data_IF_503991748740
#
_entry.id   IF_503991748740
#
_cell.length_a   1.000
_cell.length_b   1.000
_cell.length_c   1.000
_cell.angle_alpha   90.00
_cell.angle_beta   90.00
_cell.angle_gamma   90.00
#
_symmetry.space_group_name_H-M   'P 1'
#
loop_
_entity.id
_entity.type
_entity.pdbx_description
1 polymer ?
#
# COMPACT_ATOMS: atom_id res chain seq x y z
N UNK A 1 -15.80 21.06 8.04
CA UNK A 1 -14.49 20.19 7.60
C UNK A 1 -14.39 18.73 7.68
N UNK A 2 -15.71 18.62 8.06
CA UNK A 2 -15.29 16.74 8.21
C UNK A 2 -16.39 16.18 6.88
N UNK A 3 -17.42 17.11 6.41
CA UNK A 3 -17.97 17.23 5.06
C UNK A 3 -16.77 16.99 4.08
N UNK A 4 -15.71 17.45 3.98
CA UNK A 4 -14.55 17.07 2.85
C UNK A 4 -13.96 15.79 2.96
N UNK A 5 -13.98 15.01 4.25
CA UNK A 5 -13.38 14.17 4.55
C UNK A 5 -14.42 12.75 4.09
N UNK A 6 -15.90 13.35 3.26
CA UNK A 6 -16.74 12.36 2.50
C UNK A 6 -16.41 12.28 1.49
N UNK A 7 -15.53 12.73 0.58
CA UNK A 7 -15.14 12.04 -0.31
C UNK A 7 -14.17 11.33 0.01
N UNK A 8 -14.09 10.18 -1.39
CA UNK A 8 -13.38 9.31 -1.27
C UNK A 8 -11.95 9.80 -1.65
N UNK A 9 -10.72 9.17 -1.26
CA UNK A 9 -9.52 9.27 -1.27
C UNK A 9 -8.82 10.75 -0.10
N UNK A 10 -9.81 11.90 0.12
CA UNK A 10 -9.48 12.83 0.75
C UNK A 10 -9.30 12.85 2.78
N UNK A 11 -9.69 11.62 3.04
CA UNK A 11 -9.29 10.76 4.22
C UNK A 11 -8.65 10.39 4.13
N UNK A 12 -7.94 9.64 3.47
CA UNK A 12 -6.55 8.94 3.08
C UNK A 12 -5.42 9.51 3.31
N UNK A 13 -5.45 10.68 1.98
CA UNK A 13 -4.62 11.74 1.74
C UNK A 13 -4.49 12.86 2.90
N UNK A 14 -5.58 13.13 3.48
CA UNK A 14 -5.18 13.97 5.22
C UNK A 14 -4.67 13.27 6.12
N UNK A 15 -5.03 11.55 6.51
CA UNK A 15 -4.57 10.73 7.18
C UNK A 15 -3.40 10.39 7.59
N UNK A 16 -3.53 10.07 5.80
CA UNK A 16 -1.95 9.19 5.55
C UNK A 16 -0.69 9.63 4.75
N UNK A 17 -0.83 10.89 4.26
CA UNK A 17 -0.09 11.44 3.32
C UNK A 17 0.83 12.53 3.76
N UNK A 18 1.80 12.25 4.71
CA UNK A 18 2.54 13.37 5.50
C UNK A 18 3.09 13.81 4.34
N UNK A 19 3.82 15.61 3.84
CA UNK A 19 5.22 15.82 2.89
C UNK A 19 6.54 15.05 2.50
N UNK A 20 7.00 14.49 3.68
CA UNK A 20 7.86 13.15 3.33
C UNK A 20 7.22 11.52 2.53
N UNK A 21 6.63 11.58 3.39
CA UNK A 21 5.87 10.14 3.16
C UNK A 21 5.40 10.20 1.25
N UNK A 22 4.53 11.78 0.74
CA UNK A 22 4.48 11.42 -0.46
C UNK A 22 5.28 10.66 -1.81
N UNK A 23 6.76 11.29 -1.57
CA UNK A 23 7.74 11.04 -2.45
C UNK A 23 8.02 9.00 -2.23
N UNK A 24 7.96 8.98 -0.87
CA UNK A 24 7.97 7.46 -0.59
C UNK A 24 6.98 6.51 -1.11
N UNK A 25 5.71 6.93 -0.89
CA UNK A 25 4.26 6.73 -1.69
C UNK A 25 4.02 6.50 -3.18
N UNK A 26 4.82 7.64 -3.86
CA UNK A 26 5.08 7.76 -5.02
C UNK A 26 5.76 6.53 -5.57
N UNK A 27 6.94 6.65 -5.14
CA UNK A 27 7.95 6.11 -6.06
C UNK A 27 7.89 4.47 -5.14
N UNK A 28 7.57 4.30 -4.33
CA UNK A 28 7.52 2.92 -3.89
C UNK A 28 6.74 1.72 -4.06
N UNK A 29 5.30 2.89 -4.20
CA UNK A 29 3.89 1.80 -4.33
C UNK A 29 3.36 2.59 -6.12
N UNK A 30 3.32 3.32 -6.18
CA UNK A 30 2.57 4.16 -7.51
C UNK A 30 3.18 3.71 -8.83
N UNK A 31 4.63 4.20 -8.73
CA UNK A 31 5.04 4.02 -10.31
C UNK A 31 5.53 2.61 -10.42
N UNK A 32 5.87 1.86 -9.81
CA UNK A 32 5.60 0.28 -9.98
C UNK A 32 4.26 -0.36 -10.12
N UNK A 33 3.15 0.60 -9.65
CA UNK A 33 1.83 -0.17 -9.94
C UNK A 33 1.64 0.12 -11.25
N UNK A 34 1.98 1.53 -11.79
CA UNK A 34 1.43 2.23 -13.43
C UNK A 34 2.11 1.33 -14.17
N UNK A 35 3.36 1.31 -14.00
CA UNK A 35 4.83 0.56 -14.90
C UNK A 35 3.58 -0.80 -15.24
N UNK A 36 3.28 -1.77 -13.97
CA UNK A 36 2.98 -3.20 -14.37
C UNK A 36 1.31 -2.77 -15.00
N UNK A 37 0.86 -2.08 -14.90
CA UNK A 37 -0.56 -1.32 -15.23
C UNK A 37 -0.66 -1.18 -16.72
N UNK A 38 0.56 -0.44 -17.12
CA UNK A 38 1.15 0.11 -18.82
C UNK A 38 1.66 -1.31 -19.05
N UNK A 39 2.51 -2.17 -18.72
CA UNK A 39 2.59 -3.69 -19.21
C UNK A 39 1.66 -4.21 -19.46
N UNK A 40 0.71 -4.82 -18.96
CA UNK A 40 -0.88 -5.54 -19.22
C UNK A 40 -1.67 -4.87 -20.52
N UNK A 41 -1.87 -3.78 -21.14
CA UNK A 41 -2.74 -3.16 -21.57
C UNK A 41 -2.69 -1.24 -21.66
N UNK A 42 -1.89 -1.46 -22.76
CA UNK A 42 -1.47 0.01 -23.55
C UNK A 42 -2.17 0.96 -23.70
N UNK A 43 -4.02 0.43 -23.94
CA UNK A 43 -5.15 1.18 -24.56
C UNK A 43 -5.78 1.62 -23.21
N UNK A 44 -5.92 1.09 -22.24
CA UNK A 44 -6.99 0.90 -21.26
C UNK A 44 -6.24 1.20 -19.71
N UNK A 45 -5.09 1.06 -19.49
CA UNK A 45 -4.30 0.77 -18.08
C UNK A 45 -4.94 2.04 -17.52
N UNK A 46 -4.59 3.75 -18.11
CA UNK A 46 -5.13 4.67 -17.44
C UNK A 46 -6.12 4.44 -16.39
N UNK A 47 -7.42 4.48 -17.56
CA UNK A 47 -8.38 4.39 -16.74
C UNK A 47 -8.84 3.52 -16.27
N UNK A 48 -8.73 2.20 -16.38
CA UNK A 48 -8.83 1.18 -15.54
C UNK A 48 -8.20 1.27 -14.29
N UNK A 49 -6.79 1.67 -14.51
CA UNK A 49 -6.00 2.07 -12.98
C UNK A 49 -6.56 3.26 -12.35
N UNK A 50 -7.04 4.18 -12.61
CA UNK A 50 -7.97 5.04 -12.22
C UNK A 50 -9.23 4.47 -11.64
N UNK A 51 -9.84 4.12 -12.02
CA UNK A 51 -10.76 3.53 -11.35
C UNK A 51 -10.72 2.66 -10.85
N UNK A 52 -9.94 1.62 -10.97
CA UNK A 52 -9.99 0.58 -10.15
C UNK A 52 -9.07 0.96 -8.61
N UNK A 53 -8.46 1.90 -8.99
CA UNK A 53 -8.17 2.67 -7.65
C UNK A 53 -8.89 2.85 -6.90
N UNK A 54 -9.95 4.20 -7.23
CA UNK A 54 -11.28 4.64 -6.73
C UNK A 54 -12.10 3.42 -6.52
N UNK A 55 -12.16 2.27 -7.13
CA UNK A 55 -13.11 1.01 -6.20
C UNK A 55 -12.45 0.70 -4.75
N UNK A 56 -10.89 0.82 -4.91
CA UNK A 56 -10.05 0.16 -4.18
C UNK A 56 -10.48 1.51 -2.58
N UNK A 57 -9.72 2.48 -3.17
CA UNK A 57 -9.57 3.51 -2.14
C UNK A 57 -11.35 3.79 -1.51
N UNK A 58 -12.35 3.65 -1.75
CA UNK A 58 -13.41 3.69 -1.16
C UNK A 58 -13.97 2.37 -0.22
N UNK A 59 -13.38 1.47 -0.70
CA UNK A 59 -13.76 -0.04 0.17
C UNK A 59 -12.41 0.51 1.16
N UNK A 60 -10.98 0.85 1.04
CA UNK A 60 -9.85 1.01 1.77
C UNK A 60 -9.97 1.94 3.43
N UNK A 61 -10.36 2.75 3.00
CA UNK A 61 -11.28 3.80 3.44
C UNK A 61 -11.89 3.32 4.46
N UNK A 62 -13.25 2.67 4.86
CA UNK A 62 -13.80 2.05 5.69
C UNK A 62 -12.74 1.12 6.71
N UNK A 63 -12.54 0.88 6.00
CA UNK A 63 -11.05 0.34 6.97
C UNK A 63 -10.11 0.79 8.00
N UNK A 64 -9.58 2.22 7.53
CA UNK A 64 -9.39 3.04 8.00
C UNK A 64 -10.03 3.89 9.12
N UNK A 65 -11.58 4.24 8.69
CA UNK A 65 -12.37 4.39 9.95
C UNK A 65 -12.68 4.28 11.40
N UNK A 66 -12.62 2.46 10.84
CA UNK A 66 -12.79 1.68 11.59
C UNK A 66 -11.68 1.40 12.86
N UNK A 67 -10.21 1.33 12.17
CA UNK A 67 -8.77 2.04 12.89
C UNK A 67 -8.64 2.91 13.70
N UNK A 68 -8.92 4.01 12.90
CA UNK A 68 -9.15 4.96 14.16
C UNK A 68 -10.02 5.24 15.21
N UNK A 69 -11.78 4.73 15.07
CA UNK A 69 -12.41 5.05 16.07
C UNK A 69 -12.25 3.60 16.90
N UNK A 70 -11.47 2.24 16.65
CA UNK A 70 -10.99 1.02 17.93
C UNK A 70 -9.21 1.86 18.14
N UNK A 71 -8.99 2.93 17.94
CA UNK A 71 -7.28 3.34 18.27
C UNK A 71 -7.57 3.30 19.75
N UNK A 72 -8.73 3.63 20.08
CA UNK A 72 -9.07 4.10 21.78
C UNK A 72 -8.68 2.71 22.57
N UNK A 73 -8.86 1.87 21.99
CA UNK A 73 -9.16 0.00 23.09
C UNK A 73 -7.53 -0.78 22.09
N UNK A 74 -6.78 -0.04 21.69
CA UNK A 74 -5.44 -0.78 21.49
C UNK A 74 -4.12 -0.19 22.15
N UNK A 75 -3.21 -1.31 22.31
CA UNK A 75 -1.54 -0.51 22.98
C UNK A 75 -1.06 0.01 22.17
N UNK A 76 -1.36 0.19 20.97
CA UNK A 76 -0.72 1.31 20.11
C UNK A 76 -1.53 1.72 18.91
N UNK A 77 -2.83 1.92 19.68
CA UNK A 77 -3.44 2.83 18.47
C UNK A 77 -3.25 4.37 18.58
N UNK A 78 -3.29 4.50 16.82
CA UNK A 78 -2.86 5.97 16.49
C UNK A 78 -3.94 6.54 15.88
N UNK A 79 -4.27 7.74 16.74
CA UNK A 79 -5.51 8.16 16.34
C UNK A 79 -4.82 9.53 15.51
N UNK A 80 -6.08 9.92 14.72
CA UNK A 80 -5.43 10.30 13.35
C UNK A 80 -6.47 11.27 12.97
N UNK A 81 -7.70 11.11 13.54
CA UNK A 81 -8.90 12.42 13.39
C UNK A 81 -9.35 12.11 14.44
N UNK A 82 -10.34 13.64 14.56
CA UNK A 82 -11.47 13.53 15.35
C UNK A 82 -12.39 12.05 16.00
N UNK A 83 -12.90 12.09 16.82
CA UNK A 83 -13.94 10.50 16.74
C UNK A 83 -14.95 11.17 15.54
N UNK A 84 -15.71 10.69 14.41
CA UNK A 84 -17.01 10.77 14.27
C UNK A 84 -18.19 10.52 14.87
N UNK A 85 -19.12 11.52 14.84
CA UNK A 85 -20.43 10.91 15.56
C UNK A 85 -20.83 9.79 14.44
N UNK A 86 -22.02 9.11 15.02
CA UNK A 86 -23.30 8.03 14.39
C UNK A 86 -23.39 8.46 13.23
N UNK A 87 -23.78 9.64 13.29
CA UNK A 87 -24.32 10.15 11.57
C UNK A 87 -23.00 10.56 10.51
N UNK A 88 -21.97 10.55 11.26
CA UNK A 88 -21.23 11.02 10.43
C UNK A 88 -20.51 9.93 9.10
N UNK A 89 -19.85 8.99 10.66
CA UNK A 89 -19.59 7.71 10.04
C UNK A 89 -20.75 6.53 9.28
N UNK A 90 -22.01 7.14 9.79
CA UNK A 90 -22.94 6.31 8.88
C UNK A 90 -22.98 6.91 7.33
N UNK A 91 -22.51 8.36 7.29
CA UNK A 91 -22.90 8.77 6.31
C UNK A 91 -21.34 8.45 5.18
N UNK A 92 -20.25 8.36 5.95
CA UNK A 92 -18.99 8.38 5.45
C UNK A 92 -18.65 6.86 4.88
N UNK A 93 -19.66 5.74 5.55
CA UNK A 93 -20.13 4.30 4.66
C UNK A 93 -21.03 4.48 3.52
N UNK A 94 -21.64 4.98 3.74
CA UNK A 94 -22.71 4.90 2.56
C UNK A 94 -21.82 5.70 1.62
N UNK A 95 -21.60 7.02 1.23
CA UNK A 95 -20.77 7.30 0.26
C UNK A 95 -19.91 6.51 -0.17
N UNK A 96 -19.04 5.36 0.57
CA UNK A 96 -17.59 4.90 0.43
C UNK A 96 -18.73 3.15 -0.50
N UNK A 97 -19.91 2.67 -0.11
CA UNK A 97 -20.27 1.96 -0.36
C UNK A 97 -21.07 2.32 -1.66
N UNK A 98 -21.92 3.18 -1.59
CA UNK A 98 -22.40 3.65 -3.28
C UNK A 98 -21.39 3.83 -4.25
N UNK A 99 -19.79 4.89 -3.76
CA UNK A 99 -19.21 4.74 -4.85
C UNK A 99 -18.19 3.57 -5.15
N UNK A 100 -18.13 2.85 -4.68
CA UNK A 100 -17.66 0.76 -4.99
C UNK A 100 -18.86 0.33 -6.06
N UNK A 101 -19.67 0.57 -5.39
CA UNK A 101 -21.20 -0.29 -6.19
C UNK A 101 -21.22 0.87 -7.41
N UNK A 102 -21.10 1.93 -7.54
CA UNK A 102 -21.70 2.79 -9.11
C UNK A 102 -19.99 2.30 -9.54
N UNK A 103 -18.88 1.99 -8.99
CA UNK A 103 -17.67 1.62 -9.98
C UNK A 103 -17.84 0.61 -10.26
N UNK A 104 -18.93 -0.80 -9.62
CA UNK A 104 -18.57 -1.66 -9.97
C UNK A 104 -19.48 -1.81 -11.20
N UNK A 105 -20.66 -1.14 -11.05
CA UNK A 105 -21.08 -1.25 -12.21
C UNK A 105 -20.83 -0.78 -13.47
N UNK A 106 -20.30 0.71 -13.19
CA UNK A 106 -19.68 0.80 -14.24
C UNK A 106 -18.39 0.39 -15.11
N UNK A 107 -17.75 -0.38 -14.55
CA UNK A 107 -16.62 -1.20 -14.91
C UNK A 107 -17.52 -2.72 -15.41
N UNK A 108 -18.58 -2.88 -15.58
CA UNK A 108 -19.42 -4.37 -15.86
C UNK A 108 -19.24 -5.43 -14.89
N UNK A 109 -18.78 -5.34 -13.13
CA UNK A 109 -18.23 -6.23 -12.57
C UNK A 109 -19.42 -6.87 -11.89
N UNK A 110 -20.55 -6.66 -11.84
CA UNK A 110 -21.54 -6.85 -10.90
C UNK A 110 -21.55 -8.31 -11.15
N UNK A 111 -21.27 -9.30 -12.32
CA UNK A 111 -21.41 -10.44 -12.03
C UNK A 111 -20.11 -11.41 -12.18
N UNK A 112 -19.15 -10.20 -11.73
CA UNK A 112 -17.49 -11.03 -11.80
C UNK A 112 -17.38 -11.66 -10.25
N UNK A 113 -17.53 -13.20 -10.03
CA UNK A 113 -17.25 -13.10 -8.33
C UNK A 113 -15.67 -12.91 -8.32
N UNK A 114 -14.73 -13.24 -8.87
CA UNK A 114 -13.78 -12.69 -8.59
C UNK A 114 -13.36 -10.97 -8.07
N UNK A 115 -14.24 -10.69 -8.68
CA UNK A 115 -14.41 -8.77 -8.21
C UNK A 115 -14.25 -8.80 -6.47
N UNK A 116 -15.61 -9.48 -6.23
CA UNK A 116 -16.49 -9.93 -5.13
C UNK A 116 -15.47 -9.87 -4.09
N UNK A 117 -15.08 -11.66 -4.63
CA UNK A 117 -14.65 -12.14 -3.37
C UNK A 117 -13.14 -11.33 -3.12
N UNK A 118 -12.37 -10.77 -4.02
CA UNK A 118 -11.48 -9.75 -3.75
C UNK A 118 -11.95 -8.48 -2.96
N UNK A 119 -13.21 -8.27 -2.82
CA UNK A 119 -12.99 -7.11 -1.94
C UNK A 119 -14.31 -7.37 -0.88
N UNK A 120 -14.67 -8.75 -0.51
CA UNK A 120 -15.09 -9.32 0.31
C UNK A 120 -13.58 -9.44 1.30
N UNK A 121 -12.58 -9.92 0.96
CA UNK A 121 -12.03 -10.78 1.42
C UNK A 121 -10.93 -9.26 1.98
N UNK A 122 -10.68 -8.18 1.13
CA UNK A 122 -10.41 -7.06 1.74
C UNK A 122 -10.98 -6.80 2.98
N UNK A 123 -12.56 -6.49 3.11
CA UNK A 123 -13.41 -5.80 3.98
C UNK A 123 -13.10 -6.74 5.19
N UNK A 124 -12.75 -8.09 4.96
CA UNK A 124 -12.68 -9.03 6.15
C UNK A 124 -11.44 -9.34 6.73
N UNK A 125 -10.52 -9.05 6.67
CA UNK A 125 -9.37 -9.50 6.62
C UNK A 125 -8.95 -7.63 7.41
N UNK A 126 -9.25 -6.54 7.05
CA UNK A 126 -9.20 -5.50 7.37
C UNK A 126 -10.23 -5.39 8.84
N UNK A 127 -11.52 -5.70 8.77
CA UNK A 127 -12.08 -6.22 10.09
C UNK A 127 -11.37 -6.43 11.24
N UNK A 128 -10.62 -7.96 10.63
CA UNK A 128 -10.02 -8.45 11.72
C UNK A 128 -8.50 -7.85 12.09
N UNK A 129 -7.86 -7.23 11.32
CA UNK A 129 -6.56 -6.16 11.44
C UNK A 129 -7.30 -5.16 12.26
N UNK A 130 -8.63 -4.71 12.48
CA UNK A 130 -8.71 -3.37 13.15
C UNK A 130 -9.41 -4.01 14.82
N UNK A 131 -10.04 -5.44 14.82
CA UNK A 131 -10.31 -6.00 15.84
C UNK A 131 -9.47 -6.67 16.94
N UNK A 132 -8.23 -7.05 16.33
CA UNK A 132 -7.32 -7.78 16.97
C UNK A 132 -6.42 -6.96 18.03
N UNK A 133 -6.59 -7.23 19.06
CA UNK A 133 -5.50 -6.58 20.54
C UNK A 133 -4.19 -7.19 20.18
N UNK A 134 -3.90 -7.77 19.79
CA UNK A 134 -2.14 -8.62 19.35
C UNK A 134 -1.70 -8.08 18.23
N UNK A 135 -0.42 -7.18 18.47
CA UNK A 135 0.60 -6.49 17.32
C UNK A 135 0.87 -7.77 16.81
N UNK A 136 1.12 -8.92 17.14
CA UNK A 136 2.04 -10.42 16.47
C UNK A 136 1.00 -10.88 15.51
N UNK A 137 -0.44 -10.98 15.90
CA UNK A 137 -1.87 -11.22 14.88
C UNK A 137 -1.76 -10.45 14.40
N UNK A 138 -1.75 -9.06 14.35
CA UNK A 138 -1.64 -8.34 13.34
C UNK A 138 -1.07 -8.10 12.35
N UNK A 139 0.27 -8.49 12.51
CA UNK A 139 1.76 -8.78 10.89
C UNK A 139 0.58 -9.86 9.92
N UNK A 140 0.20 -10.57 10.47
CA UNK A 140 -0.68 -11.61 9.02
C UNK A 140 -1.78 -10.97 8.71
N UNK A 141 -2.19 -10.40 8.75
CA UNK A 141 -3.68 -9.00 8.73
C UNK A 141 -2.58 -8.05 7.60
N UNK A 142 -1.94 -7.24 8.41
CA UNK A 142 -1.03 -6.26 7.73
C UNK A 142 -0.38 -6.88 6.01
N UNK A 143 0.15 -7.47 6.76
CA UNK A 143 1.03 -8.49 5.45
C UNK A 143 -0.05 -8.34 4.23
N UNK A 144 -1.46 -8.72 4.43
CA UNK A 144 -2.29 -9.09 3.52
C UNK A 144 -2.79 -7.72 3.07
N UNK A 145 -3.02 -6.85 3.81
CA UNK A 145 -3.47 -5.51 3.40
C UNK A 145 -2.28 -4.52 2.74
N UNK A 146 -1.02 -4.89 3.13
CA UNK A 146 -0.19 -4.22 2.15
C UNK A 146 -0.16 -4.60 0.75
N UNK A 147 -0.43 -6.27 0.44
CA UNK A 147 -0.58 -7.06 -0.65
C UNK A 147 -1.33 -6.02 -1.67
N UNK A 148 -3.09 -6.58 -0.85
CA UNK A 148 -4.05 -5.59 -1.58
C UNK A 148 -4.17 -4.33 -1.81
N UNK A 149 -2.95 -3.42 -1.00
CA UNK A 149 -2.89 -1.85 -1.16
C UNK A 149 -2.15 -2.01 -3.27
N UNK A 150 -1.26 -2.98 -2.85
CA UNK A 150 -0.51 -3.00 -4.30
C UNK A 150 -1.58 -3.29 -5.38
N UNK A 151 -1.99 -4.24 -5.12
CA UNK A 151 -2.80 -5.11 -6.17
C UNK A 151 -4.09 -4.56 -6.75
N UNK A 152 -4.90 -4.41 -5.63
CA UNK A 152 -6.54 -3.77 -5.92
C UNK A 152 -6.68 -2.74 -7.11
N UNK A 153 -5.25 -1.50 -6.73
CA UNK A 153 -5.40 -0.99 -8.03
C UNK A 153 -5.47 -1.34 -9.93
N UNK A 154 -4.73 -2.87 -9.77
CA UNK A 154 -4.55 -3.32 -10.93
C UNK A 154 -5.00 -4.60 -11.17
N UNK A 155 -6.13 -4.86 -10.38
CA UNK A 155 -6.66 -6.25 -10.35
C UNK A 155 -7.16 -6.85 -11.42
N UNK A 156 -8.15 -5.34 -11.85
CA UNK A 156 -8.59 -5.45 -13.53
C UNK A 156 -7.82 -6.23 -14.60
N UNK A 157 -6.30 -5.34 -14.40
CA UNK A 157 -5.55 -5.95 -15.57
C UNK A 157 -4.34 -6.67 -14.93
N UNK A 158 -4.80 -7.60 -13.71
CA UNK A 158 -3.49 -9.06 -13.68
C UNK A 158 -4.24 -10.11 -13.54
N UNK A 159 -4.38 -10.96 -14.59
CA UNK A 159 -4.86 -11.95 -15.01
C UNK A 159 -3.68 -12.85 -14.50
N UNK A 160 -4.13 -14.63 -14.54
CA UNK A 160 -3.36 -15.56 -14.68
C UNK A 160 -2.10 -15.46 -15.60
N UNK A 161 -1.62 -14.31 -16.22
CA UNK A 161 -0.53 -14.75 -17.16
C UNK A 161 0.45 -13.56 -16.18
N UNK A 162 -0.33 -13.03 -15.20
CA UNK A 162 0.77 -11.86 -14.57
C UNK A 162 1.23 -12.14 -13.14
N UNK A 163 0.59 -13.86 -12.98
CA UNK A 163 1.31 -14.27 -11.71
C UNK A 163 2.87 -14.37 -10.93
N UNK A 164 3.40 -13.78 -12.11
CA UNK A 164 4.93 -14.00 -12.55
C UNK A 164 5.10 -12.69 -11.41
N UNK A 165 4.41 -12.17 -11.59
CA UNK A 165 4.40 -10.57 -10.85
C UNK A 165 4.47 -10.69 -9.34
N UNK A 166 3.71 -11.53 -8.48
CA UNK A 166 3.22 -11.38 -7.44
C UNK A 166 4.23 -11.44 -6.04
N UNK A 167 5.22 -12.85 -6.79
CA UNK A 167 6.06 -13.12 -5.80
C UNK A 167 7.41 -12.06 -5.70
N UNK A 168 7.80 -11.56 -6.66
CA UNK A 168 8.64 -10.23 -6.75
C UNK A 168 7.95 -9.38 -5.90
N UNK A 169 6.88 -8.65 -5.78
CA UNK A 169 6.08 -7.54 -5.51
C UNK A 169 6.07 -7.95 -3.95
N UNK A 170 5.78 -9.19 -3.66
CA UNK A 170 5.75 -9.38 -2.31
C UNK A 170 6.98 -8.93 -1.51
N UNK A 171 8.51 -9.68 -2.36
CA UNK A 171 9.54 -9.49 -1.64
C UNK A 171 10.18 -8.15 -1.37
N UNK A 172 9.59 -7.53 -2.49
CA UNK A 172 10.36 -5.96 -2.45
C UNK A 172 9.44 -5.36 -1.79
N UNK A 173 8.01 -5.54 -1.59
CA UNK A 173 7.41 -4.25 -1.66
C UNK A 173 6.46 -4.58 0.31
N UNK A 174 5.68 -5.79 -0.24
CA UNK A 174 5.11 -6.64 0.85
C UNK A 174 5.84 -6.72 2.21
N UNK A 175 7.21 -7.63 2.10
CA UNK A 175 7.54 -8.07 3.26
C UNK A 175 8.51 -6.80 3.51
N UNK A 176 8.99 -5.88 2.94
CA UNK A 176 9.67 -4.16 3.42
C UNK A 176 8.76 -3.51 4.63
N UNK A 177 7.43 -3.82 4.11
CA UNK A 177 6.11 -2.79 4.48
C UNK A 177 5.89 -3.58 5.69
N UNK A 178 5.62 -4.90 5.64
CA UNK A 178 5.60 -5.71 7.00
C UNK A 178 6.92 -5.77 8.10
N UNK A 179 8.05 -5.64 7.38
CA UNK A 179 9.15 -5.77 8.40
C UNK A 179 9.03 -4.23 9.15
N UNK A 180 9.17 -3.12 8.32
CA UNK A 180 8.55 -1.93 8.66
C UNK A 180 7.78 -1.94 9.48
N UNK A 181 6.52 -2.45 9.78
CA UNK A 181 5.25 -2.06 10.62
C UNK A 181 5.84 -2.77 11.76
N UNK A 182 6.37 -3.97 11.85
CA UNK A 182 6.62 -4.98 12.86
C UNK A 182 7.47 -4.01 13.83
N UNK A 183 8.47 -3.02 13.08
CA UNK A 183 9.45 -1.86 14.07
C UNK A 183 8.85 -1.22 14.44
N UNK A 184 7.47 -0.70 14.12
CA UNK A 184 6.88 0.20 14.13
C UNK A 184 5.83 -0.23 15.60
N UNK A 185 5.64 -1.01 16.07
CA UNK A 185 4.96 -1.97 17.17
C UNK A 185 6.17 -2.46 17.85
N UNK A 186 6.94 -2.06 18.03
CA UNK A 186 8.46 -2.56 18.79
C UNK A 186 8.74 -4.51 18.97
N UNK A 187 8.21 -4.69 17.81
CA UNK A 187 7.86 -6.07 17.75
C UNK A 187 9.64 -6.59 17.41
N UNK A 188 10.10 -6.00 16.61
CA UNK A 188 11.69 -5.62 16.27
C UNK A 188 12.49 -4.83 16.52
N UNK A 189 13.41 -4.67 16.57
CA UNK A 189 14.65 -3.87 16.89
C UNK A 189 15.20 -3.66 15.78
N UNK A 190 15.24 -2.87 15.21
CA UNK A 190 16.17 -2.25 14.16
C UNK A 190 15.85 -1.12 13.65
N UNK A 191 16.91 -0.29 12.66
CA UNK A 191 16.79 1.19 12.57
C UNK A 191 15.84 1.18 11.08
N UNK A 192 14.36 1.51 10.52
CA UNK A 192 13.89 0.67 9.92
C UNK A 192 14.30 2.85 8.86
N UNK A 193 15.19 3.23 9.53
CA UNK A 193 15.18 4.83 9.12
C UNK A 193 16.75 4.73 8.29
N UNK A 194 17.65 3.31 8.68
CA UNK A 194 18.76 3.10 8.10
C UNK A 194 18.56 3.00 6.48
N UNK A 195 19.18 3.62 5.68
CA UNK A 195 19.76 3.97 4.46
C UNK A 195 19.88 2.22 4.00
N UNK A 196 20.94 1.88 4.92
CA UNK A 196 22.11 1.08 4.49
C UNK A 196 21.45 -0.56 4.76
N UNK A 197 20.22 -0.15 6.10
CA UNK A 197 19.10 -1.37 6.12
C UNK A 197 18.22 -1.86 5.07
N UNK A 198 17.53 -0.70 4.25
CA UNK A 198 17.06 -0.28 3.14
C UNK A 198 17.37 -0.71 1.93
N UNK A 199 18.65 -0.37 1.64
CA UNK A 199 19.71 -1.01 0.50
C UNK A 199 19.76 -2.40 0.44
N UNK A 200 20.37 -2.94 1.35
CA UNK A 200 20.81 -4.48 1.83
C UNK A 200 19.76 -5.29 1.81
N UNK A 201 18.42 -5.08 2.56
CA UNK A 201 16.99 -5.68 2.37
C UNK A 201 16.84 -5.82 0.54
N UNK A 202 16.66 -4.72 -0.25
CA UNK A 202 16.45 -4.97 -1.42
C UNK A 202 17.27 -5.83 -2.31
N UNK A 203 18.62 -5.71 -1.93
CA UNK A 203 20.24 -6.29 -2.66
C UNK A 203 19.14 -7.84 -2.55
N UNK A 204 19.21 -8.38 -0.98
CA UNK A 204 19.03 -9.91 -0.70
C UNK A 204 17.84 -10.50 -1.78
N UNK A 205 16.83 -9.30 -1.74
CA UNK A 205 15.65 -9.96 -1.87
C UNK A 205 15.60 -9.72 -3.81
N UNK A 206 16.83 -9.23 -4.25
CA UNK A 206 17.69 -9.43 -5.96
C UNK A 206 17.66 -10.87 -6.28
N UNK A 207 18.58 -11.55 -4.82
CA UNK A 207 19.19 -12.65 -5.64
C UNK A 207 17.89 -13.47 -5.30
N UNK A 208 16.99 -13.40 -4.70
CA UNK A 208 15.82 -14.30 -4.29
C UNK A 208 15.16 -14.31 -6.00
N UNK A 209 15.23 -12.51 -6.53
CA UNK A 209 14.49 -12.38 -7.99
C UNK A 209 15.14 -13.27 -8.91
N UNK A 210 16.89 -13.08 -8.69
CA UNK A 210 17.50 -13.69 -9.53
C UNK A 210 17.30 -15.43 -9.89
N UNK A 211 16.86 -16.30 -9.04
CA UNK A 211 16.27 -17.67 -8.72
C UNK A 211 15.20 -17.40 -9.67
N UNK A 212 14.16 -16.40 -9.18
CA UNK A 212 12.47 -16.35 -9.78
C UNK A 212 12.81 -16.26 -11.68
N UNK A 213 13.50 -15.32 -11.68
CA UNK A 213 13.70 -15.32 -13.29
C UNK A 213 13.91 -16.36 -13.79
N UNK A 214 15.28 -17.27 -13.48
CA UNK A 214 15.34 -18.71 -13.90
C UNK A 214 14.47 -19.27 -14.00
N UNK A 215 13.56 -19.88 -12.91
CA UNK A 215 12.89 -20.53 -12.73
C UNK A 215 11.48 -20.30 -13.29
N UNK A 216 10.89 -19.26 -13.89
CA UNK A 216 10.21 -18.81 -14.73
C UNK A 216 10.21 -18.38 -15.95
N UNK A 217 11.33 -18.30 -16.37
CA UNK A 217 11.78 -17.72 -17.88
C UNK A 217 11.62 -16.32 -18.11
N UNK A 218 12.01 -15.83 -16.92
CA UNK A 218 11.03 -14.38 -17.05
C UNK A 218 11.89 -13.14 -16.32
N UNK A 219 12.25 -12.22 -16.98
CA UNK A 219 13.00 -11.18 -17.03
C UNK A 219 12.35 -10.30 -16.04
N UNK A 220 10.84 -10.58 -15.74
CA UNK A 220 9.95 -9.86 -14.82
C UNK A 220 10.63 -9.45 -13.48
N UNK A 221 10.94 -10.12 -12.61
CA UNK A 221 11.33 -10.81 -10.85
C UNK A 221 12.60 -9.41 -10.80
N UNK A 222 13.93 -9.56 -12.32
CA UNK A 222 14.61 -8.44 -12.30
C UNK A 222 14.69 -7.10 -12.61
N UNK A 223 13.17 -6.97 -13.42
CA UNK A 223 13.01 -5.76 -13.41
C UNK A 223 12.42 -5.17 -12.44
N UNK A 224 11.62 -5.61 -11.44
CA UNK A 224 11.14 -4.98 -10.78
C UNK A 224 11.81 -4.99 -9.62
N UNK A 225 12.98 -5.85 -9.68
CA UNK A 225 13.78 -5.80 -8.34
C UNK A 225 14.80 -4.84 -8.47
N UNK A 226 15.56 -4.86 -9.57
CA UNK A 226 16.36 -3.89 -10.35
C UNK A 226 15.73 -2.05 -9.93
N UNK A 227 14.15 -2.31 -10.09
CA UNK A 227 13.38 -0.66 -10.06
C UNK A 227 13.78 -0.49 -8.63
N UNK A 228 13.08 -1.35 -7.46
CA UNK A 228 13.20 -1.16 -6.01
C UNK A 228 14.23 -0.96 -5.38
N UNK A 229 15.99 -1.38 -6.03
CA UNK A 229 16.89 -1.63 -5.61
C UNK A 229 17.81 0.00 -6.29
N UNK A 230 17.01 0.51 -7.39
CA UNK A 230 17.58 1.96 -7.73
C UNK A 230 17.09 3.06 -6.95
N UNK A 231 15.85 2.58 -6.55
CA UNK A 231 15.19 4.03 -6.07
C UNK A 231 15.49 3.59 -4.50
N UNK A 232 15.60 2.96 -3.90
CA UNK A 232 16.32 2.96 -2.75
C UNK A 232 17.88 4.00 -2.03
N UNK A 233 18.80 3.40 -3.40
CA UNK A 233 19.43 3.55 -3.61
C UNK A 233 20.02 5.09 -3.98
N UNK A 234 18.89 5.48 -4.90
CA UNK A 234 18.68 6.71 -5.06
C UNK A 234 18.31 7.58 -3.32
N UNK A 235 17.34 7.57 -2.87
CA UNK A 235 16.91 7.87 -1.16
C UNK A 235 18.00 7.78 -0.74
N UNK A 236 19.29 6.76 -0.37
CA UNK A 236 20.23 6.73 0.42
C UNK A 236 21.48 7.95 -0.12
N UNK A 237 21.31 7.91 -1.11
CA UNK A 237 22.50 9.12 -1.77
C UNK A 237 22.35 10.30 -1.60
N UNK A 238 20.75 10.48 -1.67
CA UNK A 238 20.16 11.68 -1.19
C UNK A 238 20.28 12.58 -0.48
N UNK A 239 19.74 11.65 0.65
CA UNK A 239 19.67 11.57 2.67
C UNK A 239 21.18 11.95 2.71
N UNK A 240 22.28 11.27 2.32
CA UNK A 240 23.87 11.74 2.88
C UNK A 240 24.34 12.78 1.90
N UNK A 241 23.40 12.94 0.94
CA UNK A 241 23.62 14.59 0.93
C UNK A 241 23.29 15.66 1.68
N UNK A 242 22.37 15.11 1.89
CA UNK A 242 21.69 16.51 2.58
C UNK A 242 22.04 16.71 3.91
N UNK A 243 22.37 15.29 4.59
CA UNK A 243 23.20 15.28 5.41
C UNK A 243 24.40 16.47 5.58
N UNK A 244 25.12 15.95 4.62
CA UNK A 244 26.93 16.86 4.51
C UNK A 244 26.25 18.45 4.43
N UNK A 245 25.71 18.58 3.62
CA UNK A 245 25.52 20.04 3.33
C UNK A 245 24.37 20.70 4.87
N UNK A 246 23.65 20.14 5.77
CA UNK A 246 23.55 20.92 6.38
C UNK A 246 24.46 21.14 7.48
N UNK A 247 25.29 19.79 7.91
CA UNK A 247 26.46 20.13 8.75
C UNK A 247 27.15 20.78 7.91
N UNK A 248 27.55 21.54 7.68
CA UNK A 248 28.31 22.32 6.72
C UNK A 248 27.85 24.11 6.60
N UNK A 249 26.46 23.91 7.12
CA UNK A 249 25.78 25.56 7.17
C UNK A 249 25.86 25.51 8.83
N UNK A 250 26.04 24.39 9.33
CA UNK A 250 26.33 24.72 11.02
C UNK A 250 27.53 25.14 11.55
N UNK A 251 28.45 24.65 10.90
CA UNK A 251 30.05 25.22 11.29
C UNK A 251 30.28 26.41 10.81
N UNK A 252 29.51 27.20 10.31
CA UNK A 252 29.76 28.48 9.96
C UNK A 252 28.80 29.29 10.66
#
# INVERSE_FOLDING_TARGET
MILTLLIPFIYFARTRLNSRAILFHFFFEWVPIVWLAYSSSLDTFFTELLVGYLAFISVYELGYLLNDQLANYQTHGRKRVKVFSKLESFCFVVVRLSSFLAITFYLDKTTDYRWWIWYVLLLMIFGIHSILNQDRLKIITFSYLAFARFFSPIILLVGLANINWVLPVFLHYVLFRTITYMDSKDLIRFDRNSNLFRVIFHIICGAFSVSLAVLNESYVPLWISGYYIFIVGGFAMADTYLDRVTKTKLKK
#
